data_IF_836371994501
#
_entry.id   IF_836371994501
#
_cell.length_a   1.000
_cell.length_b   1.000
_cell.length_c   1.000
_cell.angle_alpha   90.00
_cell.angle_beta   90.00
_cell.angle_gamma   90.00
#
_symmetry.space_group_name_H-M   'P 1'
#
loop_
_entity.id
_entity.type
_entity.pdbx_description
1 polymer ?
#
# COMPACT_ATOMS: atom_id res chain seq x y z
N UNK A 1 -9.27 -2.76 27.18
CA UNK A 1 -9.34 -1.70 25.55
C UNK A 1 -8.48 -3.05 24.52
N UNK A 2 -9.15 -3.15 23.71
CA UNK A 2 -8.89 -4.46 22.37
C UNK A 2 -7.56 -3.67 21.97
N UNK A 3 -5.75 -4.23 22.40
CA UNK A 3 -4.54 -4.19 21.75
C UNK A 3 -4.51 -4.77 20.42
N UNK A 4 -4.21 -3.75 19.19
CA UNK A 4 -4.22 -4.71 17.78
C UNK A 4 -2.89 -5.55 18.00
N UNK A 5 -2.99 -6.34 17.03
CA UNK A 5 -1.46 -7.19 16.53
C UNK A 5 -0.80 -6.47 15.58
N UNK A 6 0.31 -6.98 15.35
CA UNK A 6 1.33 -6.45 14.43
C UNK A 6 1.52 -7.77 13.51
N UNK A 7 1.43 -7.09 11.66
CA UNK A 7 1.59 -7.13 11.13
C UNK A 7 2.79 -7.13 10.60
N UNK A 8 4.07 -7.46 10.03
CA UNK A 8 5.26 -6.88 9.94
C UNK A 8 5.80 -7.27 8.05
N UNK A 9 6.07 -6.19 7.59
CA UNK A 9 6.60 -6.09 6.10
C UNK A 9 7.79 -6.59 6.09
N UNK A 10 8.26 -7.79 5.63
CA UNK A 10 9.78 -7.97 4.94
C UNK A 10 10.21 -7.71 3.71
N UNK A 11 11.30 -7.36 3.68
CA UNK A 11 11.79 -7.31 2.01
C UNK A 11 13.52 -7.48 2.13
N UNK A 12 13.86 -8.46 1.06
CA UNK A 12 15.40 -8.64 0.84
C UNK A 12 16.46 -7.78 1.36
N UNK A 13 15.99 -6.44 1.29
CA UNK A 13 17.01 -5.45 1.24
C UNK A 13 16.81 -5.16 2.93
N UNK A 14 16.03 -5.39 4.20
CA UNK A 14 15.56 -5.24 5.27
C UNK A 14 15.63 -6.59 5.80
N UNK A 15 15.44 -7.98 5.54
CA UNK A 15 16.07 -9.10 6.16
C UNK A 15 16.79 -10.31 5.73
N UNK A 16 17.84 -10.56 6.43
CA UNK A 16 18.84 -11.59 6.20
C UNK A 16 17.92 -13.09 7.12
N UNK A 17 18.41 -13.89 6.74
CA UNK A 17 18.08 -15.30 7.47
C UNK A 17 18.03 -15.35 9.08
N UNK A 18 19.14 -14.35 9.43
CA UNK A 18 19.16 -14.10 10.84
C UNK A 18 18.26 -13.59 11.29
N UNK A 19 18.07 -12.20 10.91
CA UNK A 19 16.94 -11.26 11.05
C UNK A 19 15.54 -11.60 10.61
N UNK A 20 15.53 -12.99 10.01
CA UNK A 20 14.12 -13.51 10.14
C UNK A 20 13.44 -14.27 11.54
N UNK A 21 14.56 -15.07 12.01
CA UNK A 21 14.85 -15.74 13.58
C UNK A 21 14.16 -14.70 14.93
N UNK A 22 14.98 -13.38 14.31
CA UNK A 22 15.15 -12.84 15.13
C UNK A 22 13.51 -11.93 15.17
N UNK A 23 13.21 -12.09 14.02
CA UNK A 23 11.89 -11.64 14.07
C UNK A 23 10.90 -12.17 14.41
N UNK A 24 10.95 -13.76 14.83
CA UNK A 24 10.12 -14.61 15.71
C UNK A 24 10.11 -14.24 17.01
N UNK A 25 11.38 -14.05 17.28
CA UNK A 25 11.55 -13.53 18.70
C UNK A 25 9.82 -12.44 19.26
N UNK A 26 9.68 -11.32 18.21
CA UNK A 26 8.56 -10.67 18.72
C UNK A 26 7.13 -11.36 18.27
N UNK A 27 6.28 -10.48 19.51
CA UNK A 27 4.93 -11.66 19.31
C UNK A 27 4.11 -10.32 18.34
N UNK A 28 4.28 -10.41 16.77
CA UNK A 28 3.81 -10.92 15.53
C UNK A 28 2.76 -11.56 15.48
N UNK A 29 1.61 -11.27 14.60
CA UNK A 29 0.35 -11.83 13.93
C UNK A 29 0.64 -11.90 12.28
N UNK A 30 1.36 -11.67 11.86
CA UNK A 30 1.66 -12.19 10.80
C UNK A 30 3.23 -11.38 9.87
N UNK A 31 3.56 -12.25 9.14
CA UNK A 31 4.25 -11.57 8.07
C UNK A 31 4.10 -11.45 6.48
N UNK A 32 4.15 -9.82 6.36
CA UNK A 32 3.70 -9.35 4.93
C UNK A 32 4.95 -9.51 4.19
N UNK A 33 4.65 -9.92 1.99
CA UNK A 33 5.19 -10.04 1.23
C UNK A 33 5.00 -8.88 0.42
N UNK A 34 5.49 -8.06 -0.45
CA UNK A 34 4.92 -7.49 -1.61
C UNK A 34 5.20 -7.88 -2.73
N UNK A 35 4.83 -8.32 -3.48
CA UNK A 35 5.23 -8.82 -4.92
C UNK A 35 5.49 -7.78 -5.92
N UNK A 36 5.15 -6.55 -6.03
CA UNK A 36 5.67 -5.11 -6.56
C UNK A 36 7.50 -4.80 -5.78
N UNK A 37 7.46 -5.68 -4.78
CA UNK A 37 9.19 -5.35 -4.20
C UNK A 37 10.00 -6.52 -4.29
N UNK A 38 9.42 -7.56 -4.04
CA UNK A 38 9.98 -9.17 -3.54
C UNK A 38 10.15 -9.85 -4.76
N UNK A 39 11.13 -10.33 -5.63
CA UNK A 39 10.76 -11.43 -6.58
C UNK A 39 10.40 -12.93 -6.04
N UNK A 40 9.58 -13.53 -6.75
CA UNK A 40 9.01 -15.10 -6.12
C UNK A 40 10.30 -15.70 -5.83
N UNK A 41 11.25 -15.81 -6.40
CA UNK A 41 12.59 -16.23 -5.93
C UNK A 41 12.83 -16.47 -4.38
N UNK A 42 12.68 -15.12 -3.98
CA UNK A 42 13.20 -14.52 -2.85
C UNK A 42 12.12 -15.18 -2.16
N UNK A 43 10.97 -14.80 -2.36
CA UNK A 43 9.74 -15.53 -1.42
C UNK A 43 9.44 -16.63 -1.04
N UNK A 44 9.77 -17.68 -2.29
CA UNK A 44 9.88 -19.01 -2.21
C UNK A 44 11.21 -19.39 -1.27
N UNK A 45 12.31 -18.73 -0.98
CA UNK A 45 13.30 -19.02 -0.53
C UNK A 45 13.27 -18.69 1.53
N UNK A 46 12.01 -17.42 1.69
CA UNK A 46 11.81 -17.07 2.71
C UNK A 46 10.20 -18.05 3.03
N UNK A 47 9.46 -18.68 2.53
CA UNK A 47 8.42 -19.47 2.84
C UNK A 47 8.90 -20.96 3.06
N UNK A 48 9.88 -21.22 2.76
CA UNK A 48 11.23 -22.38 2.87
C UNK A 48 11.68 -22.29 4.43
N UNK A 49 11.89 -21.56 4.24
CA UNK A 49 13.00 -21.10 5.98
C UNK A 49 11.84 -20.94 6.87
N UNK A 50 10.92 -20.11 6.80
CA UNK A 50 9.57 -20.24 7.87
C UNK A 50 8.66 -21.38 8.03
N UNK A 51 9.31 -22.47 6.67
CA UNK A 51 8.39 -23.55 7.50
C UNK A 51 9.37 -24.50 8.11
N UNK A 52 10.38 -24.48 7.87
CA UNK A 52 11.77 -25.30 8.53
C UNK A 52 11.67 -24.36 10.54
N UNK A 53 11.34 -23.08 10.16
CA UNK A 53 11.28 -22.45 11.83
C UNK A 53 10.07 -22.78 11.95
N UNK A 54 8.96 -23.51 11.39
CA UNK A 54 7.48 -24.07 12.45
C UNK A 54 7.04 -22.99 12.33
N UNK A 55 6.84 -21.72 11.21
CA UNK A 55 6.23 -20.59 11.39
C UNK A 55 4.57 -20.84 10.72
N UNK A 56 3.57 -20.83 11.46
CA UNK A 56 2.61 -20.62 10.49
C UNK A 56 2.31 -20.05 9.56
N UNK A 57 2.30 -20.74 8.16
CA UNK A 57 2.30 -20.33 7.07
C UNK A 57 1.10 -19.58 6.85
N UNK A 58 0.07 -19.89 7.13
CA UNK A 58 -1.28 -19.27 7.09
C UNK A 58 -1.23 -18.04 7.66
N UNK A 59 -0.34 -17.60 8.00
CA UNK A 59 -0.36 -15.80 8.74
C UNK A 59 0.61 -15.19 8.24
N UNK A 60 1.31 -15.99 6.89
CA UNK A 60 1.72 -14.92 5.53
C UNK A 60 0.79 -14.69 5.25
N UNK A 61 1.04 -13.37 4.76
CA UNK A 61 0.59 -12.48 3.86
C UNK A 61 1.16 -11.74 2.61
N UNK A 62 0.65 -12.80 1.74
CA UNK A 62 1.31 -11.82 0.06
C UNK A 62 0.33 -11.03 -0.05
N UNK A 63 0.93 -10.06 -0.50
CA UNK A 63 0.36 -8.38 -1.39
C UNK A 63 0.71 -8.83 -2.76
N UNK A 64 -0.36 -8.61 -3.41
CA UNK A 64 -0.25 -8.64 -5.11
C UNK A 64 -1.59 -7.67 -5.61
N UNK A 65 -1.28 -7.64 -6.70
CA UNK A 65 -1.95 -6.63 -8.03
C UNK A 65 -1.57 -5.40 -7.45
N UNK A 66 -0.28 -5.03 -7.28
CA UNK A 66 0.14 -3.78 -7.45
C UNK A 66 0.49 -3.10 -8.77
N UNK A 67 -0.49 -3.10 -9.55
CA UNK A 67 -0.39 -2.84 -11.06
C UNK A 67 -0.80 -1.10 -11.35
N UNK A 68 -0.35 -0.37 -10.54
CA UNK A 68 -0.69 0.87 -10.47
C UNK A 68 0.17 1.74 -11.59
N UNK A 69 0.09 2.48 -12.24
CA UNK A 69 0.68 3.14 -14.01
C UNK A 69 1.99 3.76 -13.39
N UNK A 70 2.49 3.78 -13.54
CA UNK A 70 4.23 3.73 -13.45
C UNK A 70 4.68 5.00 -14.72
N UNK A 71 4.85 6.34 -14.37
CA UNK A 71 5.67 7.02 -15.37
C UNK A 71 6.87 6.81 -15.77
N UNK A 72 7.28 6.79 -16.93
CA UNK A 72 8.59 6.97 -17.52
C UNK A 72 9.12 8.17 -17.48
N UNK A 73 10.20 8.33 -17.04
CA UNK A 73 11.18 9.54 -17.73
C UNK A 73 11.46 9.45 -19.09
N UNK A 74 11.57 10.75 -19.99
CA UNK A 74 12.85 10.42 -21.00
C UNK A 74 14.38 10.76 -20.84
N UNK A 75 14.56 11.06 -19.67
CA UNK A 75 15.93 11.19 -18.94
C UNK A 75 16.00 10.58 -17.86
N UNK A 76 16.46 9.47 -18.22
CA UNK A 76 16.83 8.32 -17.24
C UNK A 76 17.49 8.78 -16.04
N UNK A 77 18.05 9.86 -15.46
CA UNK A 77 18.47 10.58 -14.36
C UNK A 77 17.08 11.11 -13.22
N UNK A 78 16.14 11.03 -13.65
CA UNK A 78 15.03 12.06 -12.85
C UNK A 78 14.99 13.33 -13.55
N UNK A 79 14.03 13.97 -13.24
CA UNK A 79 14.05 15.52 -13.06
C UNK A 79 13.79 16.39 -11.93
N UNK A 80 14.98 17.33 -11.69
CA UNK A 80 14.64 18.06 -10.40
C UNK A 80 13.62 19.48 -11.21
N UNK A 81 12.50 19.65 -10.46
CA UNK A 81 11.76 19.95 -10.47
C UNK A 81 11.52 21.69 -9.43
N UNK A 82 11.63 23.17 -9.52
CA UNK A 82 11.05 23.99 -8.70
C UNK A 82 9.84 24.27 -8.78
N UNK A 83 9.15 24.84 -7.66
CA UNK A 83 8.36 25.48 -7.48
C UNK A 83 7.54 26.48 -8.90
N UNK A 84 6.96 25.61 -9.27
CA UNK A 84 6.38 26.53 -10.98
C UNK A 84 6.51 25.94 -11.87
N UNK A 85 7.81 24.73 -12.13
CA UNK A 85 7.98 24.46 -13.64
C UNK A 85 7.05 23.64 -14.08
N UNK A 86 7.43 23.76 -15.36
CA UNK A 86 6.30 23.18 -16.44
C UNK A 86 7.24 21.83 -16.93
N UNK A 87 6.14 20.56 -16.86
CA UNK A 87 6.67 20.03 -17.65
C UNK A 87 5.86 18.94 -18.35
N UNK A 88 5.49 18.29 -19.01
CA UNK A 88 4.75 17.29 -20.49
C UNK A 88 5.01 15.73 -19.88
N UNK A 89 3.46 15.26 -19.67
CA UNK A 89 3.36 13.67 -19.78
C UNK A 89 2.66 13.30 -21.46
N UNK A 90 3.23 12.17 -22.14
CA UNK A 90 2.44 11.69 -22.97
C UNK A 90 1.67 10.23 -22.77
N UNK A 91 1.25 9.68 -23.70
CA UNK A 91 0.89 8.12 -24.24
C UNK A 91 2.10 7.20 -24.20
N UNK A 92 2.72 8.27 -25.14
CA UNK A 92 3.69 7.72 -25.98
C UNK A 92 4.74 8.45 -26.03
N UNK A 93 6.19 7.88 -26.69
CA UNK A 93 7.56 9.29 -26.74
C UNK A 93 7.27 10.32 -27.71
N UNK A 94 7.50 11.27 -27.37
CA UNK A 94 7.01 12.50 -28.23
C UNK A 94 8.32 13.67 -28.00
N UNK A 95 8.70 14.28 -29.97
CA UNK A 95 9.56 14.86 -29.70
C UNK A 95 8.85 16.28 -27.99
N UNK A 96 10.13 17.20 -26.90
CA UNK A 96 9.59 18.10 -26.35
C UNK A 96 8.79 17.41 -24.95
N UNK A 97 8.42 15.85 -24.96
CA UNK A 97 7.64 15.15 -23.88
C UNK A 97 8.72 14.95 -22.94
N UNK A 98 8.52 15.09 -21.37
CA UNK A 98 9.78 14.85 -20.14
C UNK A 98 8.94 13.70 -19.67
N UNK A 99 8.19 13.28 -19.92
CA UNK A 99 7.86 11.60 -19.34
C UNK A 99 6.32 10.87 -20.54
N UNK A 100 6.68 9.61 -20.06
CA UNK A 100 5.29 8.90 -20.84
C UNK A 100 4.63 7.78 -19.85
N UNK A 101 3.54 7.79 -19.85
CA UNK A 101 2.71 7.04 -19.19
C UNK A 101 1.85 6.19 -19.81
N UNK A 102 2.03 4.85 -20.62
CA UNK A 102 1.83 4.32 -21.33
C UNK A 102 0.41 3.57 -20.53
N UNK A 103 -0.78 4.73 -20.50
CA UNK A 103 -1.92 4.23 -19.95
C UNK A 103 -3.02 5.23 -20.00
N UNK A 104 -4.00 4.84 -21.55
CA UNK A 104 -4.59 5.96 -22.04
C UNK A 104 -6.19 6.49 -21.62
N UNK A 105 -6.80 5.72 -20.22
CA UNK A 105 -7.47 6.33 -19.61
C UNK A 105 -7.30 7.26 -18.85
N UNK A 106 -5.41 7.22 -18.70
CA UNK A 106 -5.12 8.80 -17.63
C UNK A 106 -5.64 9.67 -18.69
N UNK A 107 -5.16 10.13 -20.27
CA UNK A 107 -5.44 11.08 -20.52
C UNK A 107 -7.18 11.69 -20.83
N UNK A 108 -8.51 10.50 -20.76
CA UNK A 108 -9.42 10.31 -20.99
C UNK A 108 -10.24 11.23 -19.90
N UNK A 109 -9.43 10.97 -19.01
CA UNK A 109 -10.10 11.43 -17.52
C UNK A 109 -9.46 12.30 -16.99
N UNK A 110 -8.00 12.65 -17.14
CA UNK A 110 -7.72 14.16 -17.05
C UNK A 110 -8.19 15.65 -17.33
N UNK A 111 -8.44 16.50 -16.74
CA UNK A 111 -8.95 17.84 -16.65
C UNK A 111 -8.07 18.56 -16.40
N UNK A 112 -8.30 20.29 -16.97
CA UNK A 112 -7.89 21.31 -16.54
C UNK A 112 -7.96 21.44 -14.78
N UNK A 113 -7.36 22.16 -14.34
CA UNK A 113 -6.82 22.30 -13.17
C UNK A 113 -7.06 20.82 -12.10
N UNK A 114 -6.74 19.83 -12.61
CA UNK A 114 -6.56 18.38 -11.91
C UNK A 114 -5.27 18.59 -11.13
N UNK A 115 -5.45 18.18 -9.70
CA UNK A 115 -3.64 18.04 -9.30
C UNK A 115 -3.76 16.35 -9.52
N UNK A 116 -2.40 16.64 -10.09
CA UNK A 116 -1.83 14.91 -10.54
C UNK A 116 -0.51 14.90 -9.34
N UNK A 117 -0.70 13.54 -8.47
CA UNK A 117 0.27 13.59 -7.82
C UNK A 117 1.09 12.28 -8.30
N UNK A 118 2.35 12.35 -7.93
CA UNK A 118 3.36 11.76 -8.31
C UNK A 118 4.12 10.67 -7.04
N UNK A 119 4.55 9.65 -7.11
CA UNK A 119 5.07 8.79 -5.75
C UNK A 119 3.95 8.52 -4.94
N UNK A 120 4.05 8.74 -3.72
CA UNK A 120 2.83 8.57 -2.85
C UNK A 120 2.72 9.76 -2.43
N UNK A 121 2.91 10.51 -2.77
CA UNK A 121 2.94 12.44 -2.90
C UNK A 121 3.64 13.28 -2.55
N UNK A 122 4.88 12.93 -2.88
CA UNK A 122 6.09 13.80 -2.71
C UNK A 122 5.72 15.19 -3.85
N UNK A 123 5.28 14.65 -4.41
CA UNK A 123 5.66 15.64 -5.64
C UNK A 123 4.03 16.34 -6.51
N UNK A 124 3.50 17.21 -5.95
CA UNK A 124 2.21 17.43 -6.36
C UNK A 124 2.19 18.94 -7.59
N UNK A 125 1.70 18.45 -8.85
CA UNK A 125 1.37 19.56 -9.62
C UNK A 125 -0.10 19.43 -10.32
N UNK A 126 -0.57 20.46 -10.93
CA UNK A 126 -1.66 20.99 -11.34
C UNK A 126 -1.51 20.86 -13.20
N UNK A 127 -2.61 20.44 -13.21
CA UNK A 127 -3.09 20.40 -15.18
C UNK A 127 -3.21 21.63 -15.98
N UNK A 128 -2.12 22.26 -16.47
CA UNK A 128 -2.43 23.60 -17.34
C UNK A 128 -2.79 23.37 -18.37
N UNK A 129 -2.56 22.01 -19.13
CA UNK A 129 -3.18 22.02 -20.29
C UNK A 129 -3.25 20.99 -21.07
N UNK A 130 -4.67 20.13 -21.68
CA UNK A 130 -5.08 18.96 -22.32
C UNK A 130 -4.79 19.16 -23.65
N UNK A 131 -3.92 18.16 -24.37
CA UNK A 131 -4.17 18.38 -25.98
C UNK A 131 -3.91 16.76 -26.09
N UNK A 132 -4.94 16.21 -26.69
CA UNK A 132 -5.20 15.00 -27.12
C UNK A 132 -4.49 14.06 -26.23
N UNK A 133 -3.38 13.45 -26.27
CA UNK A 133 -2.90 12.16 -25.81
C UNK A 133 -1.66 12.99 -24.63
N UNK A 134 -1.36 14.38 -24.47
CA UNK A 134 -0.30 14.81 -24.04
C UNK A 134 -1.24 16.01 -22.73
N UNK A 135 -0.35 16.18 -21.73
CA UNK A 135 -1.22 16.59 -20.69
C UNK A 135 0.33 17.38 -20.37
N UNK A 136 0.19 19.15 -20.44
CA UNK A 136 1.50 19.76 -19.97
C UNK A 136 1.00 20.10 -18.00
N UNK A 137 1.62 19.92 -17.10
CA UNK A 137 1.80 20.38 -15.89
C UNK A 137 2.79 21.19 -15.03
N UNK A 138 1.73 21.98 -14.03
CA UNK A 138 2.76 22.59 -13.65
C UNK A 138 3.14 21.97 -11.96
N UNK A 139 4.31 22.19 -12.03
CA UNK A 139 4.91 21.86 -9.97
C UNK A 139 4.15 22.95 -9.26
N UNK A 140 3.64 22.43 -8.33
CA UNK A 140 3.47 23.08 -6.91
C UNK A 140 4.31 23.19 -5.85
N UNK A 141 5.04 22.31 -5.78
CA UNK A 141 6.17 21.82 -4.66
C UNK A 141 7.56 21.75 -5.41
N UNK A 142 8.68 22.02 -4.95
CA UNK A 142 9.63 21.56 -5.43
C UNK A 142 10.52 20.12 -5.21
N UNK A 143 11.09 19.87 -5.90
CA UNK A 143 11.81 18.48 -5.51
C UNK A 143 12.04 17.70 -6.76
N UNK A 144 12.89 16.28 -6.39
CA UNK A 144 13.12 15.63 -7.73
C UNK A 144 12.26 14.71 -8.24
N UNK A 145 11.57 14.98 -9.26
CA UNK A 145 11.04 13.45 -9.64
C UNK A 145 11.73 12.36 -10.01
N UNK A 146 11.48 10.87 -9.93
CA UNK A 146 12.03 10.18 -10.51
C UNK A 146 11.60 8.97 -11.34
N UNK A 147 12.47 7.97 -11.88
CA UNK A 147 11.84 7.47 -12.74
C UNK A 147 10.90 5.99 -12.34
N UNK A 148 10.10 5.53 -12.99
CA UNK A 148 9.01 4.65 -12.50
C UNK A 148 7.82 4.81 -11.37
N UNK A 149 8.01 5.87 -11.57
CA UNK A 149 7.01 6.78 -10.00
C UNK A 149 5.77 6.41 -10.66
N UNK A 150 4.72 5.82 -9.38
CA UNK A 150 3.96 5.86 -9.45
C UNK A 150 2.95 7.07 -10.04
N UNK A 151 1.46 7.53 -10.53
CA UNK A 151 0.74 8.38 -10.53
C UNK A 151 -0.49 8.70 -10.08
N UNK A 152 -1.65 9.64 -9.66
CA UNK A 152 -2.50 9.25 -9.59
C UNK A 152 -3.24 10.51 -9.63
N UNK A 153 -4.74 10.90 -9.77
CA UNK A 153 -5.23 11.98 -9.90
C UNK A 153 -6.43 12.30 -8.85
N UNK A 154 -6.17 13.22 -7.93
CA UNK A 154 -6.72 13.63 -6.65
C UNK A 154 -8.52 13.56 -6.92
N UNK A 155 -9.62 12.77 -6.27
CA UNK A 155 -10.55 12.41 -6.71
C UNK A 155 -10.74 11.44 -8.02
N UNK A 156 -9.41 11.26 -8.28
CA UNK A 156 -10.31 10.37 -9.64
C UNK A 156 -9.54 8.93 -10.11
N UNK A 157 -10.40 7.90 -10.87
CA UNK A 157 -9.64 7.08 -10.84
C UNK A 157 -9.48 6.47 -12.03
N UNK A 158 -8.84 6.50 -12.58
CA UNK A 158 -8.06 6.19 -14.25
C UNK A 158 -7.77 4.50 -14.49
N UNK A 159 -7.44 3.91 -13.31
CA UNK A 159 -6.95 2.28 -13.29
C UNK A 159 -8.59 2.16 -12.59
N UNK A 160 -8.26 0.35 -12.47
CA UNK A 160 -9.00 -0.39 -11.68
C UNK A 160 -8.72 -1.79 -11.51
N UNK A 161 -9.08 -2.42 -10.56
CA UNK A 161 -8.60 -3.71 -10.17
C UNK A 161 -8.29 -4.44 -11.75
N UNK A 162 -6.97 -5.12 -11.21
CA UNK A 162 -6.54 -5.93 -12.14
C UNK A 162 -5.25 -6.73 -11.39
N UNK A 163 -5.38 -8.22 -11.75
CA UNK A 163 -4.23 -8.91 -11.59
C UNK A 163 -3.84 -9.99 -13.39
N UNK A 164 -2.98 -9.90 -13.76
CA UNK A 164 -2.95 -10.06 -14.91
C UNK A 164 -2.57 -11.49 -14.96
N UNK A 165 -2.89 -12.10 -16.17
CA UNK A 165 -2.55 -14.27 -15.60
C UNK A 165 -1.33 -14.68 -15.39
N UNK A 166 0.37 -13.82 -15.59
CA UNK A 166 1.34 -13.79 -15.25
C UNK A 166 1.37 -14.22 -14.14
N UNK A 167 1.11 -12.81 -13.30
CA UNK A 167 0.74 -12.78 -11.57
C UNK A 167 -0.39 -13.71 -11.49
N UNK A 168 -1.44 -14.14 -12.03
CA UNK A 168 -2.46 -15.21 -11.42
C UNK A 168 -1.57 -16.18 -11.54
N UNK A 169 -0.92 -17.14 -12.47
CA UNK A 169 -0.45 -18.15 -13.00
C UNK A 169 1.18 -18.11 -11.64
N UNK A 170 1.83 -17.41 -10.99
CA UNK A 170 2.76 -16.98 -10.42
C UNK A 170 2.32 -17.70 -8.72
N UNK A 171 1.57 -16.69 -8.22
CA UNK A 171 0.59 -16.53 -7.16
C UNK A 171 0.01 -18.18 -6.94
N UNK A 172 -0.79 -18.88 -7.65
CA UNK A 172 -1.22 -20.06 -7.72
C UNK A 172 -0.10 -20.84 -7.21
N UNK A 173 0.89 -20.77 -8.20
CA UNK A 173 2.01 -21.61 -8.16
C UNK A 173 2.94 -21.85 -6.15
N UNK A 174 2.43 -20.89 -6.09
CA UNK A 174 2.75 -20.50 -4.95
C UNK A 174 1.65 -21.03 -3.95
N UNK A 175 0.55 -20.85 -3.91
CA UNK A 175 -0.19 -20.98 -3.35
C UNK A 175 -0.81 -22.40 -3.37
N UNK A 176 -0.53 -23.41 -4.23
CA UNK A 176 -0.62 -25.15 -4.50
C UNK A 176 0.22 -25.14 -3.06
N UNK A 177 1.64 -25.09 -2.85
CA UNK A 177 2.99 -25.60 -2.34
C UNK A 177 3.00 -24.74 -0.68
N UNK A 178 2.30 -23.63 -0.18
CA UNK A 178 1.97 -23.46 1.00
C UNK A 178 0.75 -22.45 0.93
N UNK A 179 0.22 -23.12 2.28
CA UNK A 179 -1.18 -22.67 2.62
C UNK A 179 -1.47 -20.98 3.62
N UNK A 180 -0.53 -19.70 2.65
CA UNK A 180 -0.25 -18.42 3.15
C UNK A 180 -1.46 -17.50 2.45
N UNK A 181 -1.80 -16.65 2.92
CA UNK A 181 -3.10 -15.91 2.70
C UNK A 181 -2.56 -14.72 1.66
N UNK A 182 -3.60 -14.09 1.45
CA UNK A 182 -3.12 -13.17 0.39
C UNK A 182 -4.14 -11.78 0.62
N UNK A 183 -3.41 -10.88 0.34
CA UNK A 183 -3.54 -9.05 0.36
C UNK A 183 -3.96 -8.71 -0.95
N UNK A 184 -4.92 -8.13 -1.45
CA UNK A 184 -5.69 -7.54 -2.90
C UNK A 184 -5.76 -5.80 -3.15
N UNK A 185 -4.71 -5.67 -3.77
CA UNK A 185 -4.83 -4.05 -3.63
C UNK A 185 -5.85 -3.52 -4.98
N UNK A 186 -6.39 -2.44 -4.84
CA UNK A 186 -7.31 -1.72 -5.41
C UNK A 186 -8.55 -2.76 -5.50
N UNK A 187 -9.53 -3.29 -4.59
CA UNK A 187 -10.17 -4.09 -4.67
C UNK A 187 -11.39 -2.82 -4.14
N UNK A 188 -12.39 -3.30 -5.56
CA UNK A 188 -13.15 -1.88 -5.77
C UNK A 188 -14.48 -2.34 -5.54
N UNK A 189 -15.16 -3.87 -5.30
CA UNK A 189 -16.06 -4.12 -5.23
C UNK A 189 -15.82 -5.58 -4.17
N UNK A 190 -17.50 -6.14 -3.32
CA UNK A 190 -17.37 -7.51 -3.27
C UNK A 190 -17.40 -8.36 -4.47
N UNK A 191 -18.29 -7.92 -5.73
CA UNK A 191 -17.71 -8.70 -6.67
C UNK A 191 -16.20 -8.99 -7.02
N UNK A 192 -15.33 -8.49 -6.96
CA UNK A 192 -13.96 -8.68 -7.47
C UNK A 192 -13.29 -9.24 -5.59
N UNK A 193 -13.83 -9.81 -4.94
CA UNK A 193 -13.37 -10.97 -3.94
C UNK A 193 -14.11 -12.05 -4.01
N UNK A 194 -15.51 -11.91 -4.80
CA UNK A 194 -16.09 -13.59 -5.36
C UNK A 194 -15.01 -14.07 -6.23
N UNK A 195 -14.93 -13.22 -7.56
CA UNK A 195 -13.57 -13.68 -8.19
C UNK A 195 -12.57 -13.85 -7.96
N UNK A 196 -11.77 -13.38 -7.01
CA UNK A 196 -10.57 -13.86 -6.37
C UNK A 196 -10.52 -14.86 -5.53
N UNK A 197 -11.59 -15.01 -4.80
CA UNK A 197 -11.55 -16.28 -4.09
C UNK A 197 -11.63 -17.76 -5.13
N UNK A 198 -12.43 -17.45 -6.40
CA UNK A 198 -12.19 -18.41 -7.49
C UNK A 198 -11.07 -18.60 -7.90
N UNK A 199 -10.45 -17.39 -8.31
CA UNK A 199 -8.84 -17.49 -8.91
C UNK A 199 -7.77 -17.67 -7.94
N UNK A 200 -7.85 -17.86 -6.81
CA UNK A 200 -7.05 -18.35 -5.63
C UNK A 200 -7.81 -19.32 -4.99
N UNK A 201 -8.09 -20.52 -5.08
CA UNK A 201 -8.83 -21.17 -3.90
C UNK A 201 -7.69 -21.90 -2.91
N UNK A 202 -6.43 -21.99 -3.00
CA UNK A 202 -6.00 -22.19 -2.50
C UNK A 202 -5.24 -21.63 -1.34
N UNK A 203 -6.05 -20.31 -1.40
CA UNK A 203 -5.39 -19.38 -0.63
C UNK A 203 -6.17 -19.60 1.00
N UNK A 204 -5.21 -19.49 1.97
CA UNK A 204 -6.08 -19.51 3.34
C UNK A 204 -6.50 -18.94 3.94
N UNK A 205 -6.89 -17.17 3.36
CA UNK A 205 -7.37 -16.09 3.27
C UNK A 205 -7.42 -15.39 2.09
N UNK A 206 -8.29 -14.65 1.74
CA UNK A 206 -8.32 -13.18 0.72
C UNK A 206 -8.71 -12.06 1.53
N UNK A 207 -7.82 -10.91 1.61
CA UNK A 207 -8.39 -9.99 2.63
C UNK A 207 -7.81 -8.39 1.23
N UNK A 208 -9.06 -7.74 1.32
CA UNK A 208 -9.39 -6.41 0.47
C UNK A 208 -8.34 -5.78 0.73
N UNK A 209 -7.48 -4.59 -0.31
CA UNK A 209 -7.06 -3.68 0.54
C UNK A 209 -8.16 -2.60 0.36
N UNK A 210 -8.38 -1.61 1.35
CA UNK A 210 -9.39 -0.05 0.93
C UNK A 210 -8.52 1.43 0.79
N UNK A 211 -8.43 1.23 -0.62
CA UNK A 211 -7.44 2.43 -1.00
C UNK A 211 -8.03 3.09 -2.34
N UNK A 212 -9.10 3.22 -2.44
CA UNK A 212 -10.08 4.17 -3.65
C UNK A 212 -11.14 4.18 -2.94
N UNK A 213 -11.94 5.61 -3.10
CA UNK A 213 -13.04 6.02 -3.15
C UNK A 213 -14.02 5.45 -3.95
N UNK A 214 -14.22 4.41 -4.80
CA UNK A 214 -14.67 3.60 -5.61
C UNK A 214 -15.00 2.33 -4.29
N UNK A 215 -13.53 1.83 -3.54
CA UNK A 215 -13.63 1.17 -2.67
C UNK A 215 -14.43 1.46 -1.49
N UNK A 216 -14.50 2.77 -0.80
CA UNK A 216 -15.22 3.22 0.25
C UNK A 216 -16.43 3.30 -0.05
N UNK A 217 -16.94 3.73 -1.58
CA UNK A 217 -18.29 4.22 -1.49
C UNK A 217 -19.36 2.68 -1.76
N UNK A 218 -18.53 1.31 -1.87
CA UNK A 218 -18.91 0.03 -2.03
C UNK A 218 -18.28 -0.65 -1.03
N UNK A 219 -18.39 -0.33 0.13
CA UNK A 219 -17.47 -0.74 1.45
C UNK A 219 -18.45 -1.60 2.27
N UNK A 220 -19.92 -1.89 2.19
CA UNK A 220 -20.67 -2.63 2.69
C UNK A 220 -20.64 -3.90 1.52
N UNK A 221 -20.55 -3.57 -0.02
CA UNK A 221 -20.54 -4.96 -0.76
C UNK A 221 -19.16 -6.02 -0.72
N UNK A 222 -18.18 -5.11 -0.29
CA UNK A 222 -16.42 -5.47 0.42
C UNK A 222 -16.59 -6.58 1.09
N UNK A 223 -16.93 -5.69 2.93
CA UNK A 223 -16.94 -6.10 3.92
C UNK A 223 -18.45 -7.49 4.05
N UNK A 224 -19.20 -7.42 2.98
CA UNK A 224 -20.16 -8.90 3.00
C UNK A 224 -19.53 -9.83 2.86
N UNK A 225 -18.30 -10.10 2.16
CA UNK A 225 -17.51 -10.79 1.30
C UNK A 225 -16.16 -10.99 1.93
N UNK A 226 -15.87 -10.30 3.17
CA UNK A 226 -14.41 -10.15 4.09
C UNK A 226 -14.60 -10.54 5.17
N UNK A 227 -13.30 -11.68 5.53
CA UNK A 227 -13.59 -11.75 7.09
C UNK A 227 -12.36 -10.41 8.18
N UNK A 228 -11.72 -9.73 6.83
CA UNK A 228 -10.59 -8.80 7.45
C UNK A 228 -10.52 -7.94 5.94
N UNK A 229 -10.03 -6.71 6.30
CA UNK A 229 -10.03 -5.85 6.07
C UNK A 229 -8.50 -4.79 5.93
N UNK A 230 -8.16 -4.57 4.80
CA UNK A 230 -6.72 -3.69 4.85
C UNK A 230 -6.88 -2.34 4.34
N UNK A 231 -6.75 -1.00 5.55
CA UNK A 231 -6.97 0.15 5.28
C UNK A 231 -5.41 0.98 4.32
N UNK A 232 -5.15 0.76 3.38
CA UNK A 232 -4.13 1.20 2.36
C UNK A 232 -4.18 2.94 2.28
N UNK A 233 -4.06 3.56 3.69
CA UNK A 233 -3.98 4.92 3.68
C UNK A 233 -3.56 5.71 2.73
N UNK A 234 -1.83 5.43 2.27
CA UNK A 234 -1.32 5.90 1.39
C UNK A 234 -2.29 6.08 -0.02
N UNK A 235 -2.41 4.97 -0.65
CA UNK A 235 -3.51 4.86 -1.82
C UNK A 235 -4.74 5.65 -1.56
N UNK A 236 -5.47 5.65 -0.56
CA UNK A 236 -6.43 6.04 -0.06
C UNK A 236 -6.65 7.59 -0.35
N UNK A 237 -5.07 8.17 0.27
CA UNK A 237 -5.06 9.27 0.25
C UNK A 237 -4.66 10.20 -0.64
N UNK A 238 -3.99 8.97 -2.12
CA UNK A 238 -3.88 10.11 -3.55
C UNK A 238 -5.29 9.70 -3.99
N UNK A 239 -6.16 8.82 -3.94
CA UNK A 239 -7.95 9.24 -4.74
C UNK A 239 -8.65 9.79 -4.05
N UNK A 240 -8.64 9.72 -2.51
CA UNK A 240 -9.63 11.08 -2.29
C UNK A 240 -9.14 12.24 -1.52
N UNK A 241 -7.84 12.54 -1.67
CA UNK A 241 -7.21 13.55 -1.17
C UNK A 241 -6.76 13.24 0.38
N UNK A 242 -5.78 13.64 0.85
CA UNK A 242 -4.56 13.27 2.32
C UNK A 242 -5.25 14.00 3.38
N UNK A 243 -6.44 15.04 3.07
CA UNK A 243 -6.66 15.40 4.05
C UNK A 243 -8.06 15.55 4.64
N UNK A 244 -8.71 13.99 3.64
CA UNK A 244 -10.01 13.15 4.28
C UNK A 244 -9.58 11.96 4.86
N UNK A 245 -8.87 11.70 5.07
CA UNK A 245 -7.83 9.94 5.50
C UNK A 245 -8.68 10.11 7.22
N UNK A 246 -8.14 10.62 7.93
CA UNK A 246 -8.47 10.95 9.32
C UNK A 246 -9.85 10.38 9.64
N UNK A 247 -11.34 11.39 8.74
CA UNK A 247 -12.10 11.18 8.74
C UNK A 247 -12.72 9.54 7.83
N UNK A 248 -12.30 9.23 6.98
CA UNK A 248 -12.85 8.26 5.88
C UNK A 248 -12.33 6.88 7.07
N UNK A 249 -11.26 6.85 7.18
CA UNK A 249 -10.27 5.92 8.01
C UNK A 249 -11.71 5.92 9.45
N UNK A 250 -12.30 6.27 10.04
CA UNK A 250 -12.65 6.16 11.46
C UNK A 250 -14.50 5.75 10.84
N UNK A 251 -14.90 6.15 9.91
CA UNK A 251 -16.18 6.04 8.71
C UNK A 251 -15.78 3.87 8.62
N UNK A 252 -14.72 4.09 8.25
CA UNK A 252 -14.21 2.39 7.54
C UNK A 252 -14.34 1.77 8.96
N UNK A 253 -13.72 1.75 9.72
CA UNK A 253 -13.73 1.35 10.74
C UNK A 253 -14.89 1.08 11.74
N UNK A 254 -16.02 1.87 11.86
CA UNK A 254 -17.34 1.65 12.00
C UNK A 254 -18.18 0.69 11.52
N UNK A 255 -18.27 1.04 9.98
CA UNK A 255 -18.58 -0.04 8.88
C UNK A 255 -18.33 -1.22 9.38
N UNK A 256 -16.86 -1.62 9.30
CA UNK A 256 -16.39 -2.80 9.73
C UNK A 256 -16.50 -3.37 10.70
N UNK A 257 -16.44 -2.68 11.89
CA UNK A 257 -16.86 -3.16 13.55
C UNK A 257 -18.62 -3.66 13.22
N UNK A 258 -19.04 -2.69 12.93
CA UNK A 258 -20.60 -3.40 12.68
C UNK A 258 -21.08 -4.78 11.92
N UNK A 259 -20.46 -4.96 10.95
CA UNK A 259 -20.05 -6.11 9.90
C UNK A 259 -19.34 -7.18 10.62
N UNK A 260 -18.84 -7.16 11.65
CA UNK A 260 -17.94 -8.19 12.52
C UNK A 260 -16.99 -8.41 11.48
N UNK A 261 -16.23 -7.77 10.89
CA UNK A 261 -14.91 -8.05 9.70
C UNK A 261 -14.31 -7.27 10.89
N UNK A 262 -13.13 -7.88 11.12
CA UNK A 262 -10.90 -7.50 11.29
C UNK A 262 -10.93 -6.21 10.70
N UNK A 263 -10.15 -5.27 10.92
CA UNK A 263 -9.68 -4.04 10.12
C UNK A 263 -8.03 -4.06 10.59
N UNK A 264 -7.34 -4.12 9.69
CA UNK A 264 -5.89 -3.65 10.07
C UNK A 264 -5.62 -1.97 9.11
N UNK A 265 -5.04 -1.07 9.80
CA UNK A 265 -4.45 -0.11 9.44
C UNK A 265 -2.92 -0.16 8.77
N UNK A 266 -2.57 0.46 7.84
CA UNK A 266 -1.26 0.42 7.37
C UNK A 266 -0.69 1.74 6.54
N UNK A 267 0.64 1.76 6.24
CA UNK A 267 1.34 2.95 5.99
C UNK A 267 1.33 4.26 6.68
N UNK A 268 2.19 4.69 6.83
CA UNK A 268 2.20 5.82 7.80
C UNK A 268 2.53 5.88 8.99
N UNK A 269 2.48 4.59 9.57
CA UNK A 269 2.14 4.39 11.12
C UNK A 269 3.33 5.04 11.74
N UNK A 270 4.69 4.50 11.75
CA UNK A 270 6.09 4.99 12.23
C UNK A 270 7.16 5.06 11.07
N UNK A 271 6.82 6.20 9.78
CA UNK A 271 7.53 6.36 8.56
C UNK A 271 8.64 7.13 9.01
N UNK A 272 8.40 8.11 9.84
CA UNK A 272 9.72 8.90 10.42
C UNK A 272 10.81 7.98 10.64
N UNK A 273 10.40 6.65 11.01
CA UNK A 273 11.93 6.04 11.30
C UNK A 273 12.68 5.56 10.55
N UNK A 274 12.79 6.09 9.19
CA UNK A 274 13.07 5.41 7.60
C UNK A 274 14.34 6.52 8.11
N UNK A 275 14.04 8.14 8.47
CA UNK A 275 15.14 9.02 8.54
C UNK A 275 15.53 9.94 9.89
N UNK A 276 14.39 9.12 10.81
CA UNK A 276 14.51 10.14 12.66
C UNK A 276 14.90 9.29 13.13
N UNK A 277 16.05 9.26 14.21
CA UNK A 277 16.15 8.03 15.31
C UNK A 277 14.90 8.05 16.63
N UNK A 278 13.69 8.96 16.44
CA UNK A 278 12.36 8.22 17.26
C UNK A 278 11.41 9.09 16.58
N UNK A 279 10.25 8.34 16.53
CA UNK A 279 8.81 9.17 15.92
C UNK A 279 8.23 10.14 16.14
N UNK A 280 7.42 10.68 15.66
CA UNK A 280 7.23 11.98 15.10
C UNK A 280 5.95 11.88 16.34
N UNK A 281 5.92 12.89 17.55
CA UNK A 281 4.21 13.10 18.16
C UNK A 281 3.32 12.51 17.33
N UNK A 282 3.33 13.37 16.01
CA UNK A 282 1.86 13.20 15.31
C UNK A 282 1.79 11.59 15.11
N UNK A 283 2.83 10.66 14.34
CA UNK A 283 2.80 9.04 14.38
C UNK A 283 2.28 8.60 15.64
N UNK A 284 2.77 8.88 17.11
CA UNK A 284 2.51 8.42 18.13
C UNK A 284 0.91 8.70 18.53
N UNK A 285 0.39 9.51 18.37
CA UNK A 285 -0.86 10.10 18.19
C UNK A 285 -2.06 8.93 17.32
N UNK A 286 -1.44 8.68 15.81
CA UNK A 286 -1.95 8.51 15.07
C UNK A 286 -2.39 6.89 15.27
N UNK A 287 -1.44 6.28 16.21
CA UNK A 287 -0.94 4.75 16.31
C UNK A 287 -2.42 4.99 17.76
N UNK A 288 -2.37 5.65 18.86
CA UNK A 288 -3.22 5.55 19.63
C UNK A 288 -4.34 5.86 19.06
N UNK A 289 -4.24 6.79 18.67
CA UNK A 289 -6.09 6.87 18.52
C UNK A 289 -6.60 5.84 17.80
N UNK A 290 -6.02 5.53 16.63
CA UNK A 290 -6.49 4.24 15.99
C UNK A 290 -6.69 3.27 16.85
N UNK A 291 -5.96 2.53 17.85
CA UNK A 291 -5.48 1.60 18.88
C UNK A 291 -7.56 1.64 19.67
N UNK A 292 -7.83 3.42 19.85
CA UNK A 292 -9.13 3.51 20.89
C UNK A 292 -9.81 3.53 20.07
N UNK A 293 -9.93 3.67 18.41
CA UNK A 293 -10.85 3.09 17.45
C UNK A 293 -10.93 1.69 17.51
N UNK A 294 -10.55 1.13 17.97
CA UNK A 294 -10.75 -0.21 18.01
C UNK A 294 -10.05 -1.22 17.29
N UNK A 295 -9.14 -0.79 16.18
CA UNK A 295 -8.78 -1.40 14.98
C UNK A 295 -8.26 -2.92 15.52
N UNK A 296 -7.74 -4.05 14.37
CA UNK A 296 -7.63 -5.55 15.27
C UNK A 296 -6.22 -5.62 14.93
N UNK A 297 -5.23 -4.69 13.61
CA UNK A 297 -3.81 -4.54 13.40
C UNK A 297 -3.44 -3.90 13.08
N UNK A 298 -2.40 -3.75 13.47
CA UNK A 298 -1.38 -2.76 12.85
C UNK A 298 -0.17 -3.35 11.43
N UNK A 299 -0.33 -2.67 10.71
CA UNK A 299 0.49 -3.32 9.97
C UNK A 299 1.77 -2.30 9.22
N UNK A 300 3.11 -2.76 9.40
CA UNK A 300 4.44 -1.96 9.13
C UNK A 300 4.29 -2.19 7.82
N UNK A 301 4.76 -1.45 7.35
CA UNK A 301 4.84 -1.39 5.50
C UNK A 301 6.08 -0.61 5.47
N UNK A 302 6.56 0.59 4.68
CA UNK A 302 7.97 0.61 4.70
C UNK A 302 9.13 1.07 5.35
N UNK A 303 8.27 1.60 6.93
CA UNK A 303 8.98 1.49 7.98
C UNK A 303 9.87 0.52 8.42
N UNK A 304 8.98 -0.60 8.32
CA UNK A 304 10.03 -2.34 8.64
C UNK A 304 10.88 -2.63 6.68
N UNK A 305 9.91 -2.93 5.68
CA UNK A 305 10.87 -3.61 4.87
C UNK A 305 11.65 -2.26 4.25
N UNK A 306 11.90 -1.02 4.39
CA UNK A 306 13.11 -0.32 3.57
C UNK A 306 13.64 0.22 4.77
N UNK A 307 13.94 -0.07 6.00
CA UNK A 307 14.54 0.79 7.02
C UNK A 307 15.99 0.07 7.09
N UNK A 308 16.91 0.86 7.79
CA UNK A 308 18.30 0.09 8.03
C UNK A 308 18.32 -0.45 9.66
N UNK A 309 17.00 -0.31 10.36
CA UNK A 309 16.87 -0.43 11.67
C UNK A 309 15.70 -1.22 11.39
N UNK A 310 14.81 -2.30 11.04
CA UNK A 310 13.61 -2.17 11.25
C UNK A 310 13.29 -2.93 12.67
N UNK A 311 14.12 -3.89 13.21
CA UNK A 311 14.20 -4.22 15.13
C UNK A 311 13.91 -2.66 15.62
N UNK A 312 14.37 -1.62 15.28
CA UNK A 312 13.85 -0.36 15.82
C UNK A 312 12.44 -0.21 15.87
N UNK A 313 12.17 -0.15 14.59
CA UNK A 313 10.46 -0.28 14.75
C UNK A 313 9.60 -0.65 15.61
N UNK A 314 9.89 -2.06 15.16
CA UNK A 314 9.12 -3.19 16.20
C UNK A 314 9.69 -3.05 17.71
N UNK A 315 10.63 -2.20 17.94
CA UNK A 315 10.68 -2.21 19.98
C UNK A 315 9.93 -0.84 19.98
N UNK A 316 9.75 -0.37 19.41
CA UNK A 316 9.05 1.14 19.69
C UNK A 316 7.42 1.24 19.62
N UNK A 317 6.70 0.10 18.18
CA UNK A 317 5.12 -0.33 18.04
C UNK A 317 4.86 -0.78 19.40
N UNK A 318 6.05 -1.58 20.22
CA UNK A 318 5.72 -2.77 20.80
C UNK A 318 5.68 -2.20 22.21
N UNK A 319 6.25 -0.76 22.67
CA UNK A 319 6.68 -0.06 23.46
C UNK A 319 4.99 0.45 23.96
N UNK A 320 4.99 1.02 23.14
CA UNK A 320 3.24 2.18 22.48
C UNK A 320 2.15 0.94 22.85
N UNK A 321 2.29 -0.30 22.46
CA UNK A 321 1.35 -1.26 22.19
C UNK A 321 1.08 -1.65 23.67
N UNK A 322 2.09 -1.06 24.35
CA UNK A 322 2.35 -2.08 25.86
C UNK A 322 2.04 -1.20 26.99
N UNK A 323 2.50 0.10 26.29
CA UNK A 323 1.27 1.37 27.20
C UNK A 323 0.13 1.21 27.21
N UNK A 324 -0.45 1.34 25.94
CA UNK A 324 -1.52 1.32 25.83
C UNK A 324 -2.65 0.36 26.05
N UNK A 325 -1.70 -0.98 26.07
CA UNK A 325 -2.33 -2.29 27.06
C UNK A 325 -2.66 -2.41 28.65
N UNK A 326 -1.57 -1.37 29.24
CA UNK A 326 -1.55 -0.56 30.52
C UNK A 326 -2.59 0.35 31.42
N UNK A 327 -3.17 0.86 30.08
CA UNK A 327 -4.31 1.55 30.40
C UNK A 327 -5.30 1.43 30.78
N UNK A 328 -5.81 0.89 31.44
CA UNK A 328 -7.36 0.42 32.05
C UNK A 328 -8.15 1.49 32.40
#
# INVERSE_FOLDING_TARGET
MKTPQLWVTIDKRGFSKEGLKKLLEYNIAGIRMNTGRCPYTWIYEVLEELSRLNYPLSQILLDIGNTKPRLHLTETNGMELDNGSLFSISDQAKDGVNAILPHKRFFEEVNLNDIVYFGDGEIEAVVEGVHQNTVTLRSLSGGRLGNHVAIGIKGKEFFKFLIDEKEIAEVNSVLHRFPISLILSFIESGDNLVWAKKVFPHAASVIPKIETGTAVSNIESILAQSDTIFVGRGDLGLSLGIEKIGIIQKEIIQKAQKAGCKISIGTGTLDSLKWSQIPLRAEIIDITNSCLEGIDYIALTSETAASQHPFKVLDFIQHILNYIKGID
#
